data_IF_714451715799
#
_entry.id   IF_714451715799
#
_cell.length_a   1.000
_cell.length_b   1.000
_cell.length_c   1.000
_cell.angle_alpha   90.00
_cell.angle_beta   90.00
_cell.angle_gamma   90.00
#
_symmetry.space_group_name_H-M   'P 1'
#
loop_
_entity.id
_entity.type
_entity.pdbx_description
1 polymer ?
#
# COMPACT_ATOMS: atom_id res chain seq x y z
N UNK A 1 9.03 -16.68 -34.64
CA UNK A 1 9.46 -15.82 -35.38
C UNK A 1 9.06 -14.48 -35.96
N UNK A 2 10.36 -13.59 -35.61
CA UNK A 2 9.73 -11.98 -35.77
C UNK A 2 10.05 -11.52 -37.27
N UNK A 3 9.31 -10.85 -37.64
CA UNK A 3 9.31 -10.00 -39.52
C UNK A 3 9.88 -8.51 -39.56
N UNK A 4 10.39 -7.81 -40.25
CA UNK A 4 10.76 -6.43 -40.36
C UNK A 4 9.96 -6.63 -41.49
N UNK A 5 8.80 -5.50 -41.61
CA UNK A 5 8.47 -4.72 -43.21
C UNK A 5 8.69 -3.51 -43.18
N UNK A 6 9.37 -2.66 -44.11
CA UNK A 6 9.18 -1.39 -44.15
C UNK A 6 7.97 -0.76 -44.63
N UNK A 7 7.67 0.03 -44.29
CA UNK A 7 6.23 1.00 -43.87
C UNK A 7 6.50 2.45 -44.25
N UNK A 8 6.26 2.89 -45.66
CA UNK A 8 7.13 4.51 -46.43
C UNK A 8 8.40 4.76 -45.40
N UNK A 9 8.51 5.36 -44.76
CA UNK A 9 9.24 6.24 -43.93
C UNK A 9 9.79 5.30 -42.78
N UNK A 10 9.74 4.62 -42.15
CA UNK A 10 9.29 3.42 -41.27
C UNK A 10 9.58 1.98 -41.10
N UNK A 11 10.05 1.44 -40.17
CA UNK A 11 10.29 -0.21 -40.27
C UNK A 11 9.83 -0.96 -39.09
N UNK A 12 8.77 -1.85 -39.34
CA UNK A 12 7.87 -2.23 -38.41
C UNK A 12 8.31 -3.90 -38.26
N UNK A 13 8.44 -4.11 -36.76
CA UNK A 13 8.78 -5.39 -36.64
C UNK A 13 7.27 -5.79 -36.13
N UNK A 14 6.94 -7.15 -36.99
CA UNK A 14 5.89 -8.02 -36.97
C UNK A 14 6.16 -9.48 -35.87
N UNK A 15 5.91 -9.55 -34.51
CA UNK A 15 6.21 -10.68 -33.92
C UNK A 15 4.65 -11.88 -33.85
N UNK A 16 4.77 -13.08 -33.66
CA UNK A 16 3.39 -13.94 -32.86
C UNK A 16 4.24 -14.32 -31.75
N UNK A 17 3.12 -14.30 -30.51
CA UNK A 17 3.28 -14.74 -28.85
C UNK A 17 2.09 -15.16 -28.72
N UNK A 18 1.85 -16.09 -27.52
CA UNK A 18 0.37 -16.51 -26.95
C UNK A 18 0.66 -15.21 -25.80
N UNK A 19 -0.63 -15.37 -25.68
CA UNK A 19 -1.05 -14.49 -24.09
C UNK A 19 -1.24 -15.28 -23.18
N UNK A 20 -1.39 -14.93 -21.60
CA UNK A 20 -1.70 -15.62 -20.57
C UNK A 20 -2.94 -16.62 -20.89
N UNK A 21 -4.01 -16.67 -21.53
CA UNK A 21 -4.34 -17.79 -21.96
C UNK A 21 -4.03 -18.89 -23.07
N UNK A 22 -3.17 -18.60 -23.41
CA UNK A 22 -2.28 -19.27 -24.63
C UNK A 22 -2.90 -19.04 -26.14
N UNK A 23 -4.10 -18.25 -25.73
CA UNK A 23 -4.52 -17.69 -27.25
C UNK A 23 -3.35 -17.09 -27.82
N UNK A 24 -3.34 -17.74 -29.50
CA UNK A 24 -1.72 -16.65 -30.24
C UNK A 24 -2.63 -15.06 -30.68
N UNK A 25 -1.72 -14.54 -30.31
CA UNK A 25 -1.37 -13.08 -30.52
C UNK A 25 -0.55 -12.67 -31.47
N UNK A 26 -0.62 -11.51 -32.15
CA UNK A 26 0.56 -10.93 -33.23
C UNK A 26 1.12 -9.30 -32.47
N UNK A 27 2.11 -9.07 -32.23
CA UNK A 27 2.48 -7.87 -31.63
C UNK A 27 3.17 -6.83 -32.95
N UNK A 28 3.16 -5.76 -32.77
CA UNK A 28 3.35 -4.60 -33.96
C UNK A 28 3.69 -3.29 -33.16
N UNK A 29 5.42 -3.60 -33.87
CA UNK A 29 6.02 -2.06 -33.30
C UNK A 29 6.81 -1.33 -34.27
N UNK A 30 7.14 -0.09 -34.44
CA UNK A 30 7.22 1.13 -35.52
C UNK A 30 8.35 2.04 -35.19
N UNK A 31 9.66 1.81 -35.69
CA UNK A 31 10.79 2.41 -35.48
C UNK A 31 10.72 3.24 -36.30
N UNK A 32 11.88 3.81 -36.39
CA UNK A 32 12.43 5.24 -37.66
C UNK A 32 13.43 4.67 -38.57
N UNK A 33 14.28 4.39 -37.65
CA UNK A 33 15.49 3.09 -38.41
C UNK A 33 15.07 2.10 -38.79
N UNK A 34 15.88 1.35 -39.50
CA UNK A 34 16.19 -0.32 -39.96
C UNK A 34 16.65 -0.90 -38.69
N UNK A 35 17.88 -0.29 -38.00
CA UNK A 35 18.75 -0.62 -37.06
C UNK A 35 17.78 -0.94 -35.44
N UNK A 36 17.01 -0.35 -35.29
CA UNK A 36 16.05 0.01 -33.97
C UNK A 36 15.80 -1.45 -33.97
N UNK A 37 14.71 -1.01 -35.49
CA UNK A 37 13.92 -2.24 -36.11
C UNK A 37 14.50 -4.21 -35.79
N UNK A 38 16.29 -3.86 -36.52
CA UNK A 38 16.77 -5.31 -36.51
C UNK A 38 16.87 -5.39 -34.71
N UNK A 39 17.56 -4.63 -34.28
CA UNK A 39 17.93 -4.37 -32.69
C UNK A 39 16.03 -5.15 -31.80
N UNK A 40 15.29 -4.71 -32.05
CA UNK A 40 14.18 -5.04 -31.40
C UNK A 40 13.44 -6.15 -31.80
N UNK A 41 14.01 -6.92 -33.08
CA UNK A 41 13.57 -8.22 -33.69
C UNK A 41 14.49 -8.94 -33.08
N UNK A 42 15.70 -8.66 -33.21
CA UNK A 42 17.04 -10.13 -32.28
C UNK A 42 16.31 -9.96 -31.05
N UNK A 43 15.52 -8.60 -29.98
CA UNK A 43 15.49 -8.92 -29.02
C UNK A 43 14.19 -9.79 -28.87
N UNK A 44 13.09 -9.42 -29.12
CA UNK A 44 12.02 -10.26 -29.58
C UNK A 44 11.91 -11.52 -29.27
N UNK A 45 12.98 -12.00 -30.36
CA UNK A 45 13.15 -13.03 -30.38
C UNK A 45 13.80 -14.36 -29.61
N UNK A 46 15.05 -13.25 -28.89
CA UNK A 46 15.40 -14.09 -27.86
C UNK A 46 14.63 -14.12 -26.45
N UNK A 47 13.91 -12.96 -26.02
CA UNK A 47 12.73 -13.23 -25.43
C UNK A 47 11.86 -14.26 -25.43
N UNK A 48 11.40 -14.56 -26.59
CA UNK A 48 10.37 -15.76 -27.00
C UNK A 48 11.05 -17.05 -26.93
N UNK A 49 12.37 -17.07 -27.51
CA UNK A 49 12.96 -18.41 -26.67
C UNK A 49 13.22 -18.30 -25.46
N UNK A 50 13.59 -17.50 -24.53
CA UNK A 50 14.14 -18.05 -23.26
C UNK A 50 13.00 -17.91 -22.29
N UNK A 51 11.59 -17.47 -22.81
CA UNK A 51 10.63 -17.58 -22.13
C UNK A 51 10.36 -16.18 -21.23
N UNK A 52 11.24 -15.33 -21.59
CA UNK A 52 11.59 -13.94 -20.96
C UNK A 52 10.49 -12.72 -21.16
N UNK A 53 9.63 -13.24 -22.46
CA UNK A 53 8.69 -12.34 -22.90
C UNK A 53 7.49 -11.85 -22.60
N UNK A 54 7.55 -10.37 -22.26
CA UNK A 54 6.32 -9.54 -21.53
C UNK A 54 5.02 -9.68 -22.35
N UNK A 55 4.13 -10.24 -22.02
CA UNK A 55 2.74 -10.07 -22.92
C UNK A 55 2.37 -8.57 -22.77
N UNK A 56 2.20 -8.35 -23.51
CA UNK A 56 2.07 -6.50 -23.60
C UNK A 56 0.17 -6.64 -22.87
N UNK A 57 0.45 -5.43 -21.92
CA UNK A 57 -0.93 -5.42 -20.83
C UNK A 57 -1.02 -4.10 -20.79
N UNK A 58 -2.55 -3.71 -21.12
CA UNK A 58 -2.90 -2.40 -20.77
C UNK A 58 -2.99 -2.02 -19.36
N UNK A 59 -2.64 -3.12 -18.54
CA UNK A 59 -3.44 -2.82 -17.11
C UNK A 59 -2.73 -1.78 -16.29
N UNK A 60 -3.43 -1.16 -16.07
CA UNK A 60 -3.51 0.42 -15.17
C UNK A 60 -3.13 -0.29 -13.59
N UNK A 61 -2.41 1.19 -13.20
CA UNK A 61 -1.98 0.98 -11.88
C UNK A 61 -3.10 0.48 -10.51
N UNK A 62 -3.95 1.38 -10.96
CA UNK A 62 -5.19 1.13 -10.29
C UNK A 62 -5.75 -0.18 -10.61
N UNK A 63 -5.66 -1.14 -11.42
CA UNK A 63 -6.31 -2.08 -11.50
C UNK A 63 -5.40 -3.31 -10.98
N UNK A 64 -4.24 -3.15 -10.97
CA UNK A 64 -3.06 -3.68 -10.45
C UNK A 64 -3.42 -3.48 -8.69
N UNK A 65 -3.31 -2.67 -8.32
CA UNK A 65 -3.42 -2.44 -6.71
C UNK A 65 -4.58 -3.40 -6.31
N UNK A 66 -5.73 -3.08 -7.46
CA UNK A 66 -7.22 -3.69 -6.80
C UNK A 66 -7.34 -5.28 -6.54
N UNK A 67 -6.76 -5.23 -7.76
CA UNK A 67 -6.04 -7.58 -8.15
C UNK A 67 -5.97 -7.32 -7.22
N UNK A 68 -4.46 -6.90 -6.77
CA UNK A 68 -3.47 -7.21 -5.54
C UNK A 68 -4.05 -7.32 -4.38
N UNK A 69 -4.76 -6.16 -3.76
CA UNK A 69 -5.21 -6.09 -2.26
C UNK A 69 -6.33 -7.60 -2.55
N UNK A 70 -7.61 -7.47 -3.53
CA UNK A 70 -8.38 -8.44 -3.32
C UNK A 70 -7.28 -9.72 -3.05
N UNK A 71 -6.52 -10.20 -3.68
CA UNK A 71 -5.64 -11.75 -3.44
C UNK A 71 -5.46 -11.52 -2.34
N UNK A 72 -4.55 -11.03 -1.99
CA UNK A 72 -3.68 -10.39 -0.28
C UNK A 72 -4.84 -10.45 0.57
N UNK A 73 -5.52 -9.84 0.39
CA UNK A 73 -6.32 -10.24 1.67
C UNK A 73 -7.30 -11.27 2.35
N UNK A 74 -7.32 -11.96 1.39
CA UNK A 74 -7.81 -13.30 1.29
C UNK A 74 -7.03 -14.07 1.61
N UNK A 75 -5.94 -13.93 1.31
CA UNK A 75 -4.83 -15.03 1.18
C UNK A 75 -3.95 -15.29 2.34
N UNK A 76 -3.58 -13.95 3.00
CA UNK A 76 -3.29 -13.35 4.25
C UNK A 76 -3.82 -12.67 5.28
N UNK A 77 -5.50 -13.02 5.44
CA UNK A 77 -6.62 -13.05 5.83
C UNK A 77 -5.79 -12.05 7.08
N UNK A 78 -6.12 -10.68 6.31
CA UNK A 78 -6.11 -9.33 6.70
C UNK A 78 -7.17 -9.10 8.02
N UNK A 79 -6.01 -8.15 8.58
CA UNK A 79 -7.63 -7.84 9.80
C UNK A 79 -8.15 -6.58 8.93
N UNK A 80 -9.52 -6.28 9.45
CA UNK A 80 -10.25 -5.33 8.78
C UNK A 80 -9.57 -4.05 8.85
N UNK A 81 -8.69 -3.69 10.09
CA UNK A 81 -8.18 -2.62 9.54
C UNK A 81 -6.82 -1.83 8.68
N UNK A 82 -6.12 -3.06 8.37
CA UNK A 82 -5.11 -3.79 7.72
C UNK A 82 -5.45 -3.16 6.16
N UNK A 83 -6.73 -3.97 6.06
CA UNK A 83 -7.52 -3.61 4.58
C UNK A 83 -8.09 -2.20 4.59
N UNK A 84 -9.15 -1.85 5.64
CA UNK A 84 -9.08 -0.69 5.12
C UNK A 84 -8.28 0.66 4.87
N UNK A 85 -6.66 0.55 5.78
CA UNK A 85 -5.80 1.29 5.66
C UNK A 85 -5.33 1.27 4.04
N UNK A 86 -5.20 -0.15 3.84
CA UNK A 86 -4.43 0.02 2.34
C UNK A 86 -5.50 0.07 1.40
N UNK A 87 -6.55 0.13 1.50
CA UNK A 87 -7.89 0.63 0.04
C UNK A 87 -7.89 2.11 0.40
N UNK A 88 -7.79 2.65 1.96
CA UNK A 88 -8.06 4.53 1.95
C UNK A 88 -6.69 5.01 1.35
N UNK A 89 -5.13 3.96 1.42
CA UNK A 89 -4.09 4.72 0.87
C UNK A 89 -4.04 4.99 -0.41
N UNK A 90 -4.60 3.17 -1.27
CA UNK A 90 -4.81 3.52 -2.85
C UNK A 90 -5.44 4.31 -3.42
N UNK A 91 -6.52 4.48 -2.53
CA UNK A 91 -7.81 5.64 -3.17
C UNK A 91 -7.45 6.91 -3.16
N UNK A 92 -7.08 7.06 -1.85
CA UNK A 92 -6.66 8.66 -1.91
C UNK A 92 -5.42 8.88 -2.39
N UNK A 93 -4.03 8.45 -1.92
CA UNK A 93 -2.63 8.71 -1.74
C UNK A 93 -2.18 8.11 -3.42
N UNK A 94 -2.55 7.20 -3.84
CA UNK A 94 -2.06 6.80 -5.11
C UNK A 94 -2.54 6.75 -6.57
N UNK A 95 -4.14 6.28 -6.55
CA UNK A 95 -4.92 6.39 -7.77
C UNK A 95 -5.30 7.93 -8.46
N UNK A 96 -5.35 8.83 -7.80
CA UNK A 96 -5.51 10.47 -8.09
C UNK A 96 -4.32 11.20 -8.62
N UNK A 97 -3.47 10.18 -8.85
CA UNK A 97 -1.57 10.82 -9.18
C UNK A 97 -0.95 9.80 -10.57
N UNK A 98 -1.43 8.50 -9.96
CA UNK A 98 -0.41 7.07 -10.68
C UNK A 98 -1.34 6.86 -11.04
N UNK A 99 -2.39 6.54 -10.70
CA UNK A 99 -3.65 5.10 -11.18
C UNK A 99 -4.00 4.92 -12.56
N UNK A 100 -3.95 5.79 -13.46
CA UNK A 100 -4.10 5.65 -14.65
C UNK A 100 -3.15 5.41 -15.60
N UNK A 101 -1.84 5.37 -15.18
CA UNK A 101 -0.74 4.61 -15.80
C UNK A 101 -0.66 3.75 -15.83
N UNK A 102 -0.35 2.82 -17.07
CA UNK A 102 0.23 1.65 -17.44
C UNK A 102 1.13 1.15 -16.19
N UNK A 103 1.23 0.05 -16.43
CA UNK A 103 2.21 -0.30 -14.94
C UNK A 103 3.23 -1.02 -15.53
N UNK A 104 3.19 -1.12 -16.88
CA UNK A 104 4.55 -1.85 -17.85
C UNK A 104 5.29 -0.54 -18.37
N UNK A 105 4.90 0.65 -18.84
CA UNK A 105 5.18 2.12 -19.07
C UNK A 105 5.88 2.76 -17.57
N UNK A 106 5.54 2.47 -16.36
CA UNK A 106 6.08 3.31 -15.50
C UNK A 106 7.16 3.08 -14.82
N UNK A 107 8.46 3.73 -14.95
CA UNK A 107 9.48 4.39 -14.65
C UNK A 107 9.64 4.41 -13.54
N UNK A 108 11.16 4.30 -12.91
CA UNK A 108 11.64 4.79 -11.13
C UNK A 108 11.53 6.19 -11.30
N UNK A 109 11.52 7.21 -12.53
CA UNK A 109 11.42 8.27 -12.49
C UNK A 109 10.38 8.91 -11.64
N UNK A 110 9.31 8.73 -12.82
CA UNK A 110 7.57 8.57 -12.38
C UNK A 110 7.43 8.38 -11.18
N UNK A 111 8.12 7.55 -10.49
CA UNK A 111 7.85 7.34 -8.89
C UNK A 111 8.30 8.05 -8.26
N UNK A 112 9.54 8.35 -8.02
CA UNK A 112 10.27 9.72 -7.85
C UNK A 112 9.53 10.96 -7.85
N UNK A 113 8.80 11.60 -9.13
CA UNK A 113 8.11 13.14 -9.19
C UNK A 113 6.58 12.75 -8.38
N UNK A 114 6.64 11.61 -8.44
CA UNK A 114 5.16 10.94 -7.62
C UNK A 114 5.26 11.26 -6.25
N UNK A 115 6.66 10.67 -5.73
CA UNK A 115 6.84 10.89 -4.04
C UNK A 115 7.04 12.34 -3.53
N UNK A 116 7.80 13.24 -4.37
CA UNK A 116 7.83 14.52 -4.48
C UNK A 116 6.91 15.71 -4.69
N UNK A 117 5.65 15.21 -5.81
CA UNK A 117 4.15 15.85 -5.62
C UNK A 117 3.68 14.82 -4.13
N UNK A 118 3.46 13.44 -3.27
CA UNK A 118 2.86 13.81 -1.91
C UNK A 118 3.73 14.92 -0.94
N UNK A 119 4.93 14.73 -1.04
CA UNK A 119 5.81 15.35 0.01
C UNK A 119 4.99 17.14 0.11
N UNK A 120 4.17 17.28 -1.53
CA UNK A 120 3.95 18.74 -1.09
C UNK A 120 2.24 18.58 -1.09
N UNK A 121 1.29 17.02 -0.68
CA UNK A 121 0.20 17.12 -0.95
C UNK A 121 -0.38 17.53 0.69
N UNK A 122 -1.86 17.73 0.65
CA UNK A 122 -2.31 18.34 2.15
C UNK A 122 -3.04 17.06 2.55
N UNK A 123 -2.62 17.35 3.91
CA UNK A 123 -3.18 16.13 4.40
C UNK A 123 -4.84 15.90 4.15
N UNK A 124 -5.79 14.65 3.45
CA UNK A 124 -6.79 14.97 3.44
C UNK A 124 -7.45 15.81 1.84
N UNK A 125 -6.87 15.64 1.04
CA UNK A 125 -6.28 16.21 -0.28
C UNK A 125 -7.53 15.43 -0.96
N UNK A 126 -7.83 14.28 -0.74
CA UNK A 126 -8.81 13.03 -1.50
C UNK A 126 -9.11 12.38 -0.17
N UNK A 127 -10.46 11.84 -0.49
CA UNK A 127 -11.65 11.33 0.79
C UNK A 127 -12.52 10.12 -0.40
N UNK A 128 -12.00 8.96 0.09
CA UNK A 128 -12.64 8.06 -1.16
C UNK A 128 -12.30 8.01 -2.26
N UNK A 129 -11.24 8.38 -2.91
CA UNK A 129 -10.49 8.90 -4.40
C UNK A 129 -11.44 10.39 -4.58
N UNK A 130 -11.49 10.74 -3.94
CA UNK A 130 -12.38 12.39 -4.60
C UNK A 130 -11.85 13.25 -3.69
N UNK A 131 -11.51 14.48 -4.43
CA UNK A 131 -10.46 15.27 -4.23
C UNK A 131 -11.40 16.35 -3.22
N UNK A 132 -10.96 17.19 -2.12
CA UNK A 132 -11.48 17.67 -1.21
C UNK A 132 -11.49 19.47 -1.44
N UNK A 133 -12.57 20.35 -1.33
CA UNK A 133 -12.25 20.97 -0.76
C UNK A 133 -11.83 21.71 0.75
N UNK A 134 -10.54 21.86 0.72
CA UNK A 134 -9.87 22.16 2.03
C UNK A 134 -9.68 23.71 2.25
N UNK A 135 -9.80 24.21 3.69
CA UNK A 135 -9.67 25.36 3.79
C UNK A 135 -8.28 25.63 4.13
N UNK A 136 -7.38 26.59 4.62
CA UNK A 136 -6.41 27.28 4.17
C UNK A 136 -5.58 26.77 5.60
N UNK A 137 -6.06 26.75 6.70
CA UNK A 137 -5.37 25.66 7.58
C UNK A 137 -5.14 24.56 7.25
N UNK A 138 -6.22 23.63 6.83
CA UNK A 138 -5.78 22.61 6.32
C UNK A 138 -4.95 22.19 5.18
N UNK A 139 -4.93 22.98 4.21
CA UNK A 139 -4.01 23.22 3.07
C UNK A 139 -2.21 23.32 3.83
N UNK A 140 -1.96 24.11 5.07
CA UNK A 140 -0.80 23.76 5.31
C UNK A 140 -0.63 22.61 6.17
N UNK A 141 -1.24 21.48 6.65
CA UNK A 141 -0.78 20.39 7.11
C UNK A 141 -0.66 19.04 6.08
N UNK A 142 0.74 19.06 5.37
CA UNK A 142 1.37 18.48 4.30
C UNK A 142 1.32 17.09 4.99
N UNK A 143 1.33 15.93 3.72
CA UNK A 143 1.50 14.56 3.95
C UNK A 143 2.32 14.30 5.42
N UNK A 144 2.78 13.28 5.74
CA UNK A 144 4.19 12.81 6.80
C UNK A 144 4.84 12.42 6.05
N UNK A 145 6.57 12.59 6.24
CA UNK A 145 7.30 11.61 5.55
C UNK A 145 6.75 9.97 6.07
N UNK A 146 6.28 9.99 6.79
CA UNK A 146 5.63 7.81 7.60
C UNK A 146 4.91 7.88 6.71
N UNK A 147 3.84 8.49 6.16
CA UNK A 147 2.90 8.20 5.24
C UNK A 147 3.08 8.44 3.80
N UNK A 148 4.16 9.15 3.24
CA UNK A 148 4.61 8.44 2.63
C UNK A 148 5.95 7.44 1.99
N UNK A 149 6.31 6.94 2.91
CA UNK A 149 6.99 5.50 3.74
C UNK A 149 6.17 4.64 3.41
N UNK A 150 4.69 4.71 3.86
CA UNK A 150 4.07 3.22 3.95
C UNK A 150 3.64 3.09 2.34
N UNK A 151 3.10 4.46 1.41
CA UNK A 151 2.81 4.34 0.31
C UNK A 151 4.31 3.22 -0.29
N UNK A 152 5.27 3.87 -0.20
CA UNK A 152 6.38 3.06 -0.51
C UNK A 152 6.57 1.95 -0.37
N UNK A 153 6.10 1.27 1.03
CA UNK A 153 6.12 0.04 1.15
C UNK A 153 4.85 -1.00 0.39
N UNK A 154 3.86 -0.15 0.46
CA UNK A 154 2.84 -1.22 0.07
C UNK A 154 2.81 -1.05 -1.60
N UNK A 155 3.30 -0.11 -2.27
CA UNK A 155 3.77 0.00 -3.63
C UNK A 155 4.90 -0.94 -3.80
N UNK A 156 5.97 -1.21 -2.94
CA UNK A 156 7.13 -2.09 -3.20
C UNK A 156 6.87 -3.61 -3.35
N UNK A 157 5.57 -3.76 -2.18
CA UNK A 157 4.80 -4.82 -2.02
C UNK A 157 3.71 -5.80 -3.51
N UNK A 158 3.33 -4.33 -3.88
CA UNK A 158 2.26 -4.42 -4.87
C UNK A 158 2.98 -4.72 -5.73
N UNK A 159 4.17 -4.15 -6.83
CA UNK A 159 5.07 -4.47 -8.07
C UNK A 159 6.15 -5.48 -7.77
N UNK A 160 6.44 -5.97 -6.07
CA UNK A 160 6.89 -7.32 -6.13
C UNK A 160 5.66 -8.75 -6.80
N UNK A 161 4.58 -8.19 -6.29
CA UNK A 161 3.90 -9.34 -7.31
C UNK A 161 3.45 -9.31 -8.49
N UNK A 162 3.30 -8.40 -9.10
CA UNK A 162 3.63 -7.72 -10.53
C UNK A 162 4.69 -8.45 -11.47
N UNK A 163 5.69 -8.49 -10.36
CA UNK A 163 6.67 -9.21 -11.17
C UNK A 163 6.65 -10.66 -11.31
N UNK A 164 5.92 -11.26 -9.94
CA UNK A 164 5.61 -12.96 -9.71
C UNK A 164 4.77 -12.96 -10.46
N UNK A 165 3.80 -12.17 -11.45
CA UNK A 165 2.93 -12.36 -11.78
C UNK A 165 3.32 -11.81 -13.16
N UNK A 166 4.44 -12.36 -13.93
CA UNK A 166 5.08 -11.75 -15.47
C UNK A 166 4.56 -10.86 -15.78
N UNK A 167 3.98 -9.93 -15.03
CA UNK A 167 3.40 -8.10 -15.37
C UNK A 167 4.41 -7.39 -15.79
N UNK A 168 5.46 -7.45 -15.32
CA UNK A 168 6.88 -6.41 -15.66
C UNK A 168 7.50 -7.19 -14.87
N UNK A 169 9.27 -6.99 -15.51
CA UNK A 169 10.40 -7.89 -15.49
C UNK A 169 11.15 -7.07 -14.15
N UNK A 170 10.91 -5.49 -13.72
CA UNK A 170 11.23 -5.09 -12.68
C UNK A 170 10.83 -4.19 -12.01
N UNK A 171 11.07 -4.34 -10.85
CA UNK A 171 10.40 -3.28 -9.73
C UNK A 171 10.63 -1.98 -10.04
N UNK A 172 9.24 -0.72 -10.55
CA UNK A 172 9.91 0.53 -11.27
C UNK A 172 10.09 1.51 -9.85
N UNK A 173 10.57 0.84 -9.32
CA UNK A 173 10.48 1.55 -7.78
C UNK A 173 12.28 2.60 -6.95
N UNK A 174 12.18 3.30 -7.04
CA UNK A 174 13.76 3.73 -6.27
C UNK A 174 14.29 2.94 -5.48
N UNK A 175 15.91 2.74 -5.42
CA UNK A 175 16.57 2.12 -4.64
C UNK A 175 16.53 2.51 -2.99
N UNK A 176 16.47 3.50 -3.01
CA UNK A 176 15.97 4.44 -1.53
C UNK A 176 14.39 4.46 -1.84
N UNK A 177 14.31 3.99 -0.36
CA UNK A 177 13.17 4.51 0.02
C UNK A 177 12.78 5.55 0.65
N UNK A 178 11.85 6.52 0.53
CA UNK A 178 11.74 8.16 1.31
C UNK A 178 12.13 8.05 2.60
N UNK A 179 12.89 8.85 3.40
CA UNK A 179 13.33 8.78 4.40
C UNK A 179 12.22 9.42 5.56
N UNK A 180 12.26 9.15 6.65
CA UNK A 180 11.53 9.28 7.78
C UNK A 180 11.67 10.25 8.53
N UNK A 181 11.23 11.31 8.86
CA UNK A 181 11.95 12.40 10.06
C UNK A 181 10.94 12.12 11.07
N UNK A 182 11.79 11.14 12.11
CA UNK A 182 10.97 11.14 13.54
C UNK A 182 11.18 12.33 14.60
N UNK A 183 10.19 12.84 14.78
CA UNK A 183 10.07 13.63 16.06
C UNK A 183 10.04 13.04 17.20
N UNK A 184 10.87 13.73 17.83
CA UNK A 184 11.02 12.53 18.94
C UNK A 184 9.90 13.09 19.96
N UNK A 185 9.40 12.27 20.61
CA UNK A 185 8.04 12.01 21.48
C UNK A 185 8.57 12.78 22.76
N UNK A 186 8.04 13.67 23.60
CA UNK A 186 8.71 13.97 24.61
C UNK A 186 7.49 13.05 25.55
N UNK A 187 8.16 12.58 26.54
CA UNK A 187 8.03 11.40 27.53
C UNK A 187 7.62 12.12 29.25
N UNK A 188 6.56 11.82 29.09
CA UNK A 188 5.77 12.46 30.61
C UNK A 188 6.70 12.23 31.81
N UNK A 189 7.20 13.23 32.57
CA UNK A 189 7.88 12.48 33.68
C UNK A 189 6.39 12.05 35.16
N UNK A 190 6.93 11.56 35.64
CA UNK A 190 6.13 10.66 36.80
C UNK A 190 5.02 11.93 37.24
N UNK A 191 5.87 13.27 38.16
CA UNK A 191 4.87 14.79 38.33
C UNK A 191 3.89 14.90 37.30
N UNK A 192 4.07 15.12 35.65
CA UNK A 192 2.72 14.86 35.00
C UNK A 192 1.92 14.00 34.63
N UNK A 193 2.43 12.66 34.85
CA UNK A 193 1.45 11.14 34.39
C UNK A 193 0.67 11.68 35.79
N UNK A 194 1.03 11.97 37.10
CA UNK A 194 0.02 11.74 38.05
C UNK A 194 -0.79 13.00 37.97
N UNK A 195 -0.45 14.42 37.74
CA UNK A 195 -1.39 15.64 37.76
C UNK A 195 -2.45 15.24 36.48
N UNK A 196 -1.94 14.51 35.04
CA UNK A 196 -2.69 14.23 34.06
C UNK A 196 -4.23 13.24 34.86
N UNK A 197 -3.74 12.19 35.55
CA UNK A 197 -4.30 11.22 36.19
C UNK A 197 -5.88 12.14 37.28
N UNK A 198 -5.01 13.21 38.01
CA UNK A 198 -5.88 14.11 38.79
C UNK A 198 -7.35 14.79 37.97
N UNK A 199 -6.71 15.22 36.57
CA UNK A 199 -7.63 16.01 36.08
C UNK A 199 -9.04 15.17 35.09
N UNK A 200 -8.78 13.83 34.88
CA UNK A 200 -9.63 13.23 34.31
C UNK A 200 -10.95 12.89 35.17
N UNK A 201 -12.00 13.12 35.19
CA UNK A 201 -13.39 13.09 35.94
C UNK A 201 -14.44 12.07 35.58
N UNK A 202 -13.46 10.94 33.75
CA UNK A 202 -14.88 10.08 34.20
C UNK A 202 -14.03 8.53 34.50
N UNK A 203 -14.71 7.90 35.39
CA UNK A 203 -14.85 6.87 36.28
C UNK A 203 -13.43 5.75 35.37
N UNK A 204 -14.01 5.22 33.92
CA UNK A 204 -13.94 4.44 33.11
C UNK A 204 -12.28 4.61 32.66
N UNK A 205 -12.62 6.11 32.09
CA UNK A 205 -11.03 6.87 31.57
C UNK A 205 -10.14 6.94 32.42
N UNK A 206 -10.39 7.03 33.97
CA UNK A 206 -9.20 7.35 34.74
C UNK A 206 -8.67 5.98 35.04
N UNK A 207 -9.31 4.55 34.98
CA UNK A 207 -8.73 3.79 35.17
C UNK A 207 -8.45 2.70 33.69
N UNK A 208 -8.67 3.25 32.90
CA UNK A 208 -8.30 3.15 31.36
C UNK A 208 -6.97 3.42 31.52
N UNK A 209 -6.47 4.61 31.74
CA UNK A 209 -5.00 5.57 32.00
C UNK A 209 -4.26 4.97 32.73
N UNK A 210 -4.65 4.74 33.82
CA UNK A 210 -4.29 4.35 35.22
C UNK A 210 -3.88 2.40 34.82
N UNK A 211 -4.68 1.86 34.19
CA UNK A 211 -4.07 0.25 33.90
C UNK A 211 -2.77 0.09 32.46
N UNK A 212 -3.15 1.35 31.81
CA UNK A 212 -1.91 1.77 30.84
C UNK A 212 -0.73 1.93 31.45
N UNK A 213 -0.56 3.05 32.20
CA UNK A 213 0.39 3.70 33.08
C UNK A 213 0.75 2.39 33.68
N UNK A 214 0.49 1.72 34.23
CA UNK A 214 0.92 0.74 35.73
C UNK A 214 1.53 -0.86 34.67
N UNK A 215 0.62 -0.95 34.02
CA UNK A 215 0.31 -2.10 33.68
C UNK A 215 1.37 -2.21 31.92
N UNK A 216 1.56 -1.18 31.57
CA UNK A 216 1.68 -0.72 29.94
C UNK A 216 0.75 -1.40 28.75
N UNK A 217 -0.18 -1.63 29.36
CA UNK A 217 -1.40 -2.21 28.27
C UNK A 217 -1.80 -1.54 27.44
N UNK A 218 -1.85 -1.77 26.12
CA UNK A 218 -2.50 -1.08 24.99
C UNK A 218 -3.83 -0.97 24.91
N UNK A 219 -3.90 0.78 24.43
CA UNK A 219 -5.92 0.77 24.31
C UNK A 219 -6.44 -0.51 23.85
N UNK A 220 -6.18 -1.38 22.88
CA UNK A 220 -7.35 -2.21 23.25
C UNK A 220 -7.34 -3.64 23.56
N UNK A 221 -6.41 -3.27 23.99
CA UNK A 221 -6.19 -4.88 25.22
C UNK A 221 -7.10 -4.48 26.43
N UNK A 222 -6.55 -3.25 26.72
CA UNK A 222 -7.53 -2.53 27.89
C UNK A 222 -9.08 -2.96 27.61
N UNK A 223 -10.08 -2.51 26.14
CA UNK A 223 -10.90 -2.08 25.90
C UNK A 223 -11.31 -3.95 25.82
N UNK A 224 -10.35 -4.60 25.38
CA UNK A 224 -10.64 -6.26 25.20
C UNK A 224 -10.95 -7.05 27.01
N UNK A 225 -10.43 -6.46 28.36
CA UNK A 225 -10.58 -7.02 29.13
C UNK A 225 -11.92 -7.53 29.37
N UNK A 226 -11.93 -8.88 30.20
CA UNK A 226 -13.41 -8.75 30.56
C UNK A 226 -13.29 -8.97 31.84
N UNK A 227 -14.32 -9.05 32.66
CA UNK A 227 -14.15 -10.01 34.46
C UNK A 227 -13.96 -11.52 34.67
N UNK A 228 -14.05 -11.98 33.55
CA UNK A 228 -13.43 -13.52 33.71
C UNK A 228 -12.06 -13.19 33.30
N UNK A 229 -10.86 -11.87 32.78
CA UNK A 229 -9.67 -12.66 32.70
C UNK A 229 -8.81 -11.72 33.51
N UNK A 230 -9.74 -11.93 34.91
CA UNK A 230 -8.81 -11.29 36.39
C UNK A 230 -9.08 -12.13 37.35
N UNK A 231 -7.93 -12.82 37.57
CA UNK A 231 -8.36 -13.72 38.93
C UNK A 231 -7.48 -12.81 40.09
N UNK A 232 -8.37 -12.69 41.18
CA UNK A 232 -7.83 -12.20 42.69
C UNK A 232 -7.70 -13.07 43.70
N UNK A 233 -7.04 -13.84 44.11
CA UNK A 233 -6.34 -14.14 45.36
C UNK A 233 -6.73 -13.30 46.61
N UNK A 234 -8.25 -13.56 46.93
CA UNK A 234 -8.15 -12.76 48.32
C UNK A 234 -7.07 -12.77 49.45
N UNK A 235 -6.68 -14.57 49.75
CA UNK A 235 -5.82 -14.65 50.64
C UNK A 235 -4.30 -14.23 50.62
N UNK A 236 -3.97 -13.70 49.40
CA UNK A 236 -2.56 -13.39 49.15
C UNK A 236 -2.24 -11.51 49.26
N UNK A 237 -3.71 -11.30 48.83
CA UNK A 237 -3.64 -9.62 48.08
C UNK A 237 -2.88 -9.59 46.75
N UNK A 238 -2.89 -10.58 45.94
CA UNK A 238 -2.54 -10.84 44.78
C UNK A 238 -3.62 -10.70 43.64
N UNK A 239 -2.83 -10.18 42.22
CA UNK A 239 -3.93 -10.53 41.29
C UNK A 239 -3.38 -10.76 40.16
N UNK A 240 -4.28 -11.46 38.95
CA UNK A 240 -3.36 -11.66 37.85
C UNK A 240 -4.52 -11.73 36.85
N UNK A 241 -3.75 -10.52 35.82
CA UNK A 241 -4.73 -10.51 34.88
C UNK A 241 -4.37 -10.93 33.47
N UNK A 242 -4.92 -11.68 32.94
CA UNK A 242 -4.77 -12.54 31.52
C UNK A 242 -4.88 -11.39 30.12
N UNK A 243 -4.22 -11.08 29.54
CA UNK A 243 -4.38 -10.37 28.25
C UNK A 243 -4.34 -11.73 27.04
N UNK A 244 -5.14 -11.89 26.60
CA UNK A 244 -5.72 -13.05 25.57
C UNK A 244 -6.27 -11.87 24.41
N UNK A 245 -6.97 -11.29 24.14
CA UNK A 245 -7.78 -10.10 22.98
C UNK A 245 -7.43 -8.97 23.13
N UNK A 246 -7.64 -8.25 21.68
CA UNK A 246 -7.61 -6.94 21.90
C UNK A 246 -8.98 -6.59 20.82
N UNK A 247 -9.44 -5.51 21.64
CA UNK A 247 -10.33 -4.88 20.92
C UNK A 247 -9.88 -3.70 19.83
N UNK A 248 -10.76 -3.72 18.79
CA UNK A 248 -10.32 -3.12 17.22
C UNK A 248 -12.05 -2.55 16.50
N UNK A 249 -11.61 -1.07 16.43
CA UNK A 249 -12.96 -0.34 15.44
C UNK A 249 -12.85 -1.48 14.24
N UNK A 250 -13.99 -1.81 13.88
CA UNK A 250 -14.03 -2.13 12.46
C UNK A 250 -14.55 -1.37 11.63
N UNK A 251 -14.17 -1.13 10.30
CA UNK A 251 -15.01 -0.49 9.20
C UNK A 251 -16.21 -1.90 9.06
N UNK A 252 -17.79 -1.58 8.92
CA UNK A 252 -18.51 -2.71 8.41
C UNK A 252 -17.99 -3.01 6.73
N UNK A 253 -17.92 -2.00 6.13
CA UNK A 253 -17.34 -2.70 5.04
C UNK A 253 -16.27 -3.79 4.19
N UNK A 254 -15.43 -2.97 5.05
CA UNK A 254 -14.24 -4.44 5.12
C UNK A 254 -14.29 -5.29 6.34
N UNK A 255 -15.46 -5.62 6.91
CA UNK A 255 -16.17 -6.77 7.63
C UNK A 255 -16.81 -7.37 6.47
N UNK A 256 -17.44 -7.11 5.67
CA UNK A 256 -18.62 -7.47 5.06
C UNK A 256 -17.44 -8.33 3.70
N UNK A 257 -16.71 -7.93 3.28
CA UNK A 257 -15.41 -8.18 2.22
C UNK A 257 -14.32 -9.41 2.69
N UNK A 258 -14.03 -8.92 3.88
CA UNK A 258 -12.85 -10.30 4.80
C UNK A 258 -13.80 -11.30 5.37
N UNK A 259 -14.76 -10.82 5.83
CA UNK A 259 -16.10 -11.95 5.92
C UNK A 259 -17.31 -12.15 5.45
N UNK A 260 -17.27 -12.48 4.52
CA UNK A 260 -19.01 -12.62 4.06
C UNK A 260 -20.27 -13.35 4.29
N UNK A 261 -19.53 -14.25 5.72
CA UNK A 261 -20.36 -14.86 6.05
C UNK A 261 -21.25 -14.80 7.96
#
# INVERSE_FOLDING_TARGET
MASIMKRGDSYSVRYKYKDYSGKPCEGWESFKTKKEAQERKITVEKELLDGSFLVPDTMTVEELLHKWISIQSTKHKWSPKTYTQSVAMVQNLIVPYIGKRKVQELRTYDIEKFYATLARTPCGQYVHGVKQTLTDKQKKRLLSSTSIREVHTLLKTAFSYAVEWDLIHKIPLPRDAPKVNIEERTIWDEKTMLAALQTIENPALHLAVHMSMILSLREGEILGLQLSDLDFDAADGRGTISVSKTMQRANKDALEKLDPN
#
